data_IF_332778631839
#
_entry.id   IF_332778631839
#
_cell.length_a   1.000
_cell.length_b   1.000
_cell.length_c   1.000
_cell.angle_alpha   90.00
_cell.angle_beta   90.00
_cell.angle_gamma   90.00
#
_symmetry.space_group_name_H-M   'P 1'
#
loop_
_entity.id
_entity.type
_entity.pdbx_description
1 polymer ?
#
# COMPACT_ATOMS: atom_id res chain seq x y z
N UNK A 1 -40.04 32.27 -33.72
CA UNK A 1 -38.80 31.85 -33.29
C UNK A 1 -38.10 31.91 -32.26
N UNK A 2 -37.69 32.17 -31.08
CA UNK A 2 -36.79 30.61 -30.67
C UNK A 2 -35.48 30.98 -30.92
N UNK A 3 -34.74 31.68 -30.36
CA UNK A 3 -33.22 31.28 -29.93
C UNK A 3 -33.03 32.02 -28.00
N UNK A 4 -33.21 30.92 -27.24
CA UNK A 4 -33.13 30.85 -26.01
C UNK A 4 -31.75 31.89 -25.36
N UNK A 5 -31.27 32.08 -24.59
CA UNK A 5 -30.04 32.54 -24.31
C UNK A 5 -29.25 31.40 -23.57
N UNK A 6 -27.72 31.31 -24.30
CA UNK A 6 -27.11 30.61 -23.61
C UNK A 6 -25.80 31.44 -23.22
N UNK A 7 -26.09 30.97 -22.18
CA UNK A 7 -24.90 30.74 -20.66
C UNK A 7 -24.47 29.46 -19.89
N UNK A 8 -23.27 29.43 -20.23
CA UNK A 8 -22.47 28.28 -19.14
C UNK A 8 -21.84 28.72 -18.51
N UNK A 9 -21.31 29.69 -17.18
CA UNK A 9 -21.14 29.80 -16.36
C UNK A 9 -19.60 29.40 -16.57
N UNK A 10 -18.79 30.52 -15.62
CA UNK A 10 -17.37 30.48 -15.54
C UNK A 10 -17.04 29.45 -14.60
N UNK A 11 -16.07 28.93 -14.42
CA UNK A 11 -14.94 28.73 -13.26
C UNK A 11 -14.95 28.86 -11.87
N UNK A 12 -15.52 27.80 -11.35
CA UNK A 12 -15.50 27.18 -9.80
C UNK A 12 -13.41 26.93 -9.68
N UNK A 13 -13.15 28.11 -8.80
CA UNK A 13 -11.85 28.29 -8.25
C UNK A 13 -12.38 26.91 -7.41
N UNK A 14 -10.99 25.94 -7.21
CA UNK A 14 -10.88 25.10 -6.20
C UNK A 14 -9.22 24.65 -5.91
N UNK A 15 -8.86 25.96 -5.35
CA UNK A 15 -7.81 25.78 -4.20
C UNK A 15 -7.74 24.49 -3.57
N UNK A 16 -6.56 23.94 -2.49
CA UNK A 16 -6.16 23.35 -1.51
C UNK A 16 -6.23 22.10 -2.09
N UNK A 17 -5.01 21.18 -1.35
CA UNK A 17 -4.37 20.46 0.04
C UNK A 17 -4.46 19.48 -0.45
N UNK A 18 -3.28 18.60 -1.17
CA UNK A 18 -2.64 16.96 -0.33
C UNK A 18 -1.43 17.59 -0.70
N UNK A 19 -0.60 18.21 -0.29
CA UNK A 19 0.67 18.59 -0.32
C UNK A 19 0.84 17.86 1.54
N UNK A 20 0.86 16.50 1.17
CA UNK A 20 1.11 15.22 2.12
C UNK A 20 2.91 15.18 2.15
N UNK A 21 3.45 15.95 2.65
CA UNK A 21 4.90 16.18 3.23
C UNK A 21 4.73 15.03 4.21
N UNK A 22 4.68 13.76 4.16
CA UNK A 22 4.95 12.70 4.76
C UNK A 22 6.69 12.32 4.36
N UNK A 23 7.11 13.75 5.19
CA UNK A 23 8.61 13.53 5.35
C UNK A 23 8.60 12.58 6.58
N UNK A 24 8.82 11.67 6.57
CA UNK A 24 9.46 10.39 8.16
C UNK A 24 10.82 10.24 7.40
N UNK A 25 11.48 10.97 7.69
CA UNK A 25 13.09 10.90 7.39
C UNK A 25 13.67 9.49 7.04
N UNK A 26 14.25 9.35 5.82
CA UNK A 26 15.53 8.62 5.89
C UNK A 26 16.13 8.02 7.35
N UNK A 27 16.13 6.34 7.68
CA UNK A 27 16.95 6.07 8.24
C UNK A 27 17.05 4.70 7.79
N UNK A 28 18.37 4.91 6.56
CA UNK A 28 19.26 3.96 6.05
C UNK A 28 19.59 2.72 6.71
N UNK A 29 18.84 1.20 6.88
CA UNK A 29 18.93 0.66 7.93
C UNK A 29 20.26 -0.07 7.10
N UNK A 30 21.43 -0.40 6.75
CA UNK A 30 21.96 -1.36 6.12
C UNK A 30 21.91 -3.26 5.80
N UNK A 31 22.16 -3.82 5.31
CA UNK A 31 20.99 -5.13 5.64
C UNK A 31 22.09 -6.05 6.16
N UNK A 32 21.55 -6.61 7.32
CA UNK A 32 22.35 -7.98 7.56
C UNK A 32 21.46 -9.72 6.89
N UNK A 33 22.20 -10.39 7.01
CA UNK A 33 21.72 -11.88 6.87
C UNK A 33 20.84 -12.38 5.50
N UNK A 34 21.45 -13.01 4.69
CA UNK A 34 21.01 -14.22 4.10
C UNK A 34 20.19 -15.04 4.97
N UNK A 35 19.07 -15.10 4.68
CA UNK A 35 18.38 -16.34 5.57
C UNK A 35 16.98 -16.26 4.88
N UNK A 36 16.41 -17.38 4.54
CA UNK A 36 15.01 -18.23 3.59
C UNK A 36 14.31 -16.64 3.96
N UNK A 37 13.37 -16.44 2.80
CA UNK A 37 12.66 -14.79 2.61
C UNK A 37 11.59 -14.96 3.92
N UNK A 38 12.05 -14.29 4.82
CA UNK A 38 11.31 -14.09 6.13
C UNK A 38 9.97 -12.84 5.69
N UNK A 39 8.82 -13.13 5.31
CA UNK A 39 7.86 -12.42 4.98
C UNK A 39 7.67 -11.36 5.76
N UNK A 40 8.05 -11.47 7.03
CA UNK A 40 8.41 -9.82 8.20
C UNK A 40 9.53 -10.22 8.81
N UNK A 41 10.00 -9.07 9.06
CA UNK A 41 11.33 -8.44 9.68
C UNK A 41 10.73 -8.61 11.23
N UNK A 42 10.65 -9.37 12.18
CA UNK A 42 10.23 -9.54 13.44
C UNK A 42 11.05 -8.88 14.16
N UNK A 43 12.22 -7.82 14.04
CA UNK A 43 13.13 -7.54 15.14
C UNK A 43 12.85 -5.70 14.95
N UNK A 44 12.09 -5.30 13.73
CA UNK A 44 11.62 -4.25 13.99
C UNK A 44 10.10 -4.16 14.89
N UNK A 45 9.65 -5.23 14.81
CA UNK A 45 8.24 -4.90 15.79
C UNK A 45 8.72 -5.23 17.11
N UNK A 46 9.41 -6.09 17.43
CA UNK A 46 10.24 -6.15 18.81
C UNK A 46 10.56 -5.00 19.26
N UNK A 47 11.77 -4.27 18.36
CA UNK A 47 12.49 -2.59 18.45
C UNK A 47 11.13 -2.09 19.11
N UNK A 48 9.76 -1.93 17.92
CA UNK A 48 8.70 -0.88 18.62
C UNK A 48 8.24 -0.99 19.89
N UNK A 49 8.32 -2.70 19.72
CA UNK A 49 7.56 -3.12 21.49
C UNK A 49 8.06 -2.44 22.60
N UNK A 50 9.63 -2.71 22.54
CA UNK A 50 9.95 -1.91 23.38
C UNK A 50 10.17 -0.65 23.14
N UNK A 51 9.86 -0.26 22.50
CA UNK A 51 10.06 1.43 22.85
C UNK A 51 8.80 2.07 22.84
N UNK A 52 7.77 1.41 22.38
CA UNK A 52 6.22 2.17 22.30
C UNK A 52 5.18 1.38 23.41
N UNK A 53 5.75 0.62 23.98
CA UNK A 53 4.56 -0.93 24.26
C UNK A 53 3.93 -1.26 23.63
N UNK A 54 3.41 -2.94 23.71
CA UNK A 54 2.82 -3.49 23.51
C UNK A 54 1.25 -3.27 22.67
N UNK A 55 0.36 -2.44 23.57
CA UNK A 55 -0.81 -1.80 22.98
C UNK A 55 -0.33 -0.83 22.15
N UNK A 56 0.13 -0.03 21.87
CA UNK A 56 0.63 0.70 20.58
C UNK A 56 0.78 0.19 19.76
N UNK A 57 1.96 -0.86 19.65
CA UNK A 57 2.47 -1.85 18.50
C UNK A 57 1.26 -2.43 18.23
N UNK A 58 0.17 -3.56 18.73
CA UNK A 58 -0.75 -3.82 18.56
C UNK A 58 -1.35 -3.14 17.84
N UNK A 59 -2.10 -1.84 17.77
CA UNK A 59 -2.80 -0.92 17.15
C UNK A 59 -2.27 -0.60 16.10
N UNK A 60 -1.14 -0.51 16.17
CA UNK A 60 -0.21 -0.32 14.79
C UNK A 60 -0.84 -1.24 13.53
N UNK A 61 -0.32 -2.27 14.08
CA UNK A 61 -0.79 -3.88 13.49
C UNK A 61 -2.34 -3.52 12.95
N UNK A 62 -3.47 -3.37 13.11
CA UNK A 62 -4.38 -3.02 13.32
C UNK A 62 -4.40 -1.80 12.40
N UNK A 63 -4.16 -0.80 12.33
CA UNK A 63 -3.92 0.20 11.16
C UNK A 63 -3.67 -0.35 9.58
N UNK A 64 -2.29 -0.42 9.82
CA UNK A 64 -1.74 -1.22 8.63
C UNK A 64 -2.49 -2.22 8.58
N UNK A 65 -2.88 -3.09 8.90
CA UNK A 65 -4.19 -4.58 8.15
C UNK A 65 -5.20 -3.97 7.52
N UNK A 66 -5.57 -2.65 8.30
CA UNK A 66 -6.99 -1.94 7.75
C UNK A 66 -6.26 -1.43 6.13
N UNK A 67 -5.83 -0.49 6.35
CA UNK A 67 -5.13 0.64 5.35
C UNK A 67 -4.69 -0.21 4.19
N UNK A 68 -4.08 -1.43 4.51
CA UNK A 68 -3.76 -2.30 3.12
C UNK A 68 -4.68 -3.18 2.40
N UNK A 69 -5.63 -3.54 3.16
CA UNK A 69 -7.10 -4.35 2.88
C UNK A 69 -7.38 -3.10 2.43
N UNK A 70 -8.02 -1.88 1.87
CA UNK A 70 -8.62 -0.87 1.83
C UNK A 70 -7.60 -0.59 0.15
N UNK A 71 -5.86 -0.33 0.28
CA UNK A 71 -5.38 -0.32 -0.54
C UNK A 71 -5.61 -1.55 -1.70
N UNK A 72 -5.50 -2.93 -1.35
CA UNK A 72 -5.41 -3.75 -2.27
C UNK A 72 -7.23 -4.07 -2.64
N UNK A 73 -8.30 -3.62 -2.33
CA UNK A 73 -9.31 -3.25 -2.90
C UNK A 73 -9.48 -2.32 -4.21
N UNK A 74 -8.59 -1.62 -3.70
CA UNK A 74 -8.53 -0.25 -5.07
C UNK A 74 -7.48 -0.95 -5.87
N UNK A 75 -6.76 -1.46 -6.00
CA UNK A 75 -5.58 -2.39 -6.87
C UNK A 75 -6.42 -2.82 -7.60
N UNK A 76 -7.62 -3.66 -6.78
CA UNK A 76 -8.65 -4.76 -7.71
C UNK A 76 -9.25 -3.93 -8.33
N UNK A 77 -9.81 -2.65 -7.78
CA UNK A 77 -11.00 -2.31 -8.63
C UNK A 77 -10.34 -1.26 -9.83
N UNK A 78 -8.79 -0.58 -9.66
CA UNK A 78 -8.56 -0.34 -10.42
C UNK A 78 -7.62 -0.96 -11.92
N UNK A 79 -7.34 -2.17 -11.05
CA UNK A 79 -6.79 -3.43 -12.77
C UNK A 79 -8.07 -3.62 -13.10
N UNK A 80 -9.23 -4.13 -12.76
CA UNK A 80 -10.32 -4.67 -13.85
C UNK A 80 -10.86 -2.98 -14.45
N UNK A 81 -10.75 -1.66 -13.67
CA UNK A 81 -11.54 -0.57 -15.33
C UNK A 81 -9.86 -0.28 -15.96
N UNK A 82 -9.01 -1.15 -15.88
CA UNK A 82 -7.46 -0.71 -16.49
C UNK A 82 -6.69 0.33 -16.40
N UNK A 83 -7.15 1.03 -15.19
CA UNK A 83 -6.25 2.71 -14.84
C UNK A 83 -5.11 2.14 -14.76
N UNK A 84 -4.12 1.82 -15.14
CA UNK A 84 -2.64 1.54 -15.12
C UNK A 84 -2.24 2.46 -14.30
N UNK A 85 -2.19 3.98 -14.74
CA UNK A 85 -1.41 4.85 -14.02
C UNK A 85 -2.07 5.02 -12.65
N UNK A 86 -3.43 5.08 -12.05
CA UNK A 86 -3.49 4.62 -10.71
C UNK A 86 -2.91 3.75 -9.91
N UNK A 87 -3.26 2.34 -10.95
CA UNK A 87 -2.86 1.13 -10.09
C UNK A 87 -1.35 1.07 -9.66
N UNK A 88 -0.25 1.99 -10.77
CA UNK A 88 1.28 1.48 -9.98
C UNK A 88 1.28 2.75 -9.04
N UNK A 89 0.52 3.62 -8.42
CA UNK A 89 0.41 4.57 -7.95
C UNK A 89 0.15 3.53 -6.60
N UNK A 90 -1.15 3.20 -6.45
CA UNK A 90 -1.37 2.11 -5.77
C UNK A 90 -0.91 1.36 -4.95
N UNK A 91 -0.25 0.58 -6.24
CA UNK A 91 1.25 -0.80 -5.91
C UNK A 91 2.54 -0.09 -4.72
N UNK A 92 2.58 1.31 -5.30
CA UNK A 92 3.24 1.85 -4.92
C UNK A 92 3.40 1.98 -3.04
N UNK A 93 2.32 2.71 -3.15
CA UNK A 93 1.77 2.86 -1.80
C UNK A 93 1.46 1.66 -0.61
N UNK A 94 1.38 0.56 -1.45
CA UNK A 94 0.94 -0.63 -0.44
C UNK A 94 2.51 -0.78 -0.25
N UNK A 95 3.79 -0.81 -1.04
CA UNK A 95 4.84 -1.13 -0.67
C UNK A 95 5.63 -0.58 0.37
N UNK A 96 4.87 0.93 0.53
CA UNK A 96 5.83 2.11 1.36
C UNK A 96 4.65 2.18 2.77
N UNK A 97 3.41 1.40 3.14
CA UNK A 97 2.88 1.07 3.87
C UNK A 97 3.07 -0.43 4.50
N UNK A 98 3.66 -1.17 3.94
CA UNK A 98 4.94 -2.31 4.55
C UNK A 98 5.77 -2.05 4.53
N UNK A 99 6.74 -1.24 4.16
CA UNK A 99 7.84 -0.85 4.52
C UNK A 99 8.34 -0.18 5.77
N UNK A 100 7.41 0.07 6.24
CA UNK A 100 7.70 0.89 8.20
C UNK A 100 7.20 -0.30 9.00
N UNK A 101 6.46 -1.37 8.56
CA UNK A 101 6.70 -2.77 9.61
C UNK A 101 7.70 -3.89 9.24
N UNK A 102 8.82 -3.62 8.20
CA UNK A 102 9.66 -4.58 8.30
C UNK A 102 8.82 -6.24 7.20
N UNK A 103 7.64 -6.09 6.57
CA UNK A 103 6.91 -6.69 5.93
C UNK A 103 7.71 -6.65 4.31
N UNK A 104 8.29 -7.62 4.07
CA UNK A 104 9.26 -7.90 3.08
C UNK A 104 8.14 -8.45 2.03
N UNK A 105 7.45 -9.46 2.21
CA UNK A 105 6.95 -9.99 1.39
C UNK A 105 6.42 -9.36 0.06
N UNK A 106 6.09 -8.13 0.81
CA UNK A 106 4.60 -7.25 -0.61
C UNK A 106 5.54 -6.58 -1.69
N UNK A 107 6.88 -6.83 -1.20
CA UNK A 107 7.78 -5.67 -2.17
C UNK A 107 8.27 -6.72 -3.56
N UNK A 108 8.61 -7.91 -3.38
CA UNK A 108 8.72 -8.41 -5.03
C UNK A 108 7.04 -8.49 -5.77
N UNK A 109 6.06 -8.50 -5.41
CA UNK A 109 4.78 -8.68 -5.92
C UNK A 109 4.27 -7.22 -6.38
N UNK A 110 4.56 -5.96 -5.41
CA UNK A 110 4.23 -4.81 -5.19
C UNK A 110 5.07 -4.39 -7.07
N UNK A 111 6.65 -4.98 -7.33
CA UNK A 111 7.36 -4.29 -7.88
C UNK A 111 6.98 -4.75 -9.51
N UNK A 112 6.34 -5.66 -9.22
CA UNK A 112 5.75 -6.63 -10.43
C UNK A 112 4.79 -6.01 -11.04
N UNK A 113 3.69 -5.81 -10.17
CA UNK A 113 2.47 -5.04 -10.52
C UNK A 113 2.84 -3.45 -11.28
N UNK A 114 3.71 -2.83 -10.15
CA UNK A 114 4.04 -1.62 -11.30
C UNK A 114 4.64 -1.81 -12.60
N UNK A 115 5.20 -3.15 -12.70
CA UNK A 115 5.89 -3.12 -13.90
C UNK A 115 5.10 -3.65 -15.44
N UNK A 116 4.00 -4.38 -14.82
CA UNK A 116 2.81 -4.77 -15.62
C UNK A 116 2.23 -3.48 -15.86
N UNK A 117 1.53 -2.89 -14.98
CA UNK A 117 0.93 -1.52 -14.85
C UNK A 117 1.64 -0.81 -15.99
N UNK A 118 2.71 -0.40 -15.94
CA UNK A 118 3.58 0.16 -17.09
C UNK A 118 3.36 -0.61 -18.45
N UNK A 119 3.69 -1.99 -18.65
CA UNK A 119 3.17 -2.41 -19.88
C UNK A 119 1.58 -2.30 -20.62
N UNK A 120 1.44 -2.15 -19.35
CA UNK A 120 -0.31 -2.33 -20.03
C UNK A 120 -1.01 -3.48 -19.81
N UNK A 121 -0.30 -4.52 -19.42
CA UNK A 121 -0.61 -5.74 -19.05
C UNK A 121 -1.94 -5.79 -18.06
N UNK A 122 -3.08 -5.58 -18.39
CA UNK A 122 -4.10 -5.47 -17.24
C UNK A 122 -4.27 -6.88 -16.82
N UNK A 123 -4.25 -7.60 -17.60
CA UNK A 123 -4.92 -9.27 -17.31
C UNK A 123 -3.39 -9.95 -16.35
N UNK A 124 -2.05 -9.69 -16.70
CA UNK A 124 -1.36 -9.94 -15.63
C UNK A 124 -0.98 -9.17 -14.73
N UNK A 125 -1.42 -7.63 -14.44
CA UNK A 125 -1.83 -7.13 -13.31
C UNK A 125 -3.07 -7.32 -12.60
N UNK A 126 -3.90 -8.16 -12.52
CA UNK A 126 -5.02 -8.90 -11.93
C UNK A 126 -4.60 -10.12 -11.44
N UNK A 127 -3.40 -10.68 -12.03
CA UNK A 127 -3.00 -12.00 -11.56
C UNK A 127 -2.22 -11.65 -10.82
N UNK A 128 -1.22 -10.70 -10.45
CA UNK A 128 -0.29 -10.47 -9.45
C UNK A 128 -1.06 -9.62 -8.05
N UNK A 129 -2.44 -8.99 -8.60
CA UNK A 129 -3.01 -8.26 -7.20
C UNK A 129 -3.99 -9.54 -6.56
N UNK A 130 -4.02 -10.41 -7.65
CA UNK A 130 -4.66 -11.65 -6.56
C UNK A 130 -3.26 -12.40 -5.71
N UNK A 131 -2.47 -12.47 -6.16
CA UNK A 131 -0.81 -13.10 -5.41
C UNK A 131 -0.75 -11.78 -4.27
N UNK A 132 -1.26 -10.55 -4.42
CA UNK A 132 -0.67 -9.84 -3.48
C UNK A 132 -1.71 -9.97 -2.08
N UNK A 133 -2.86 -9.88 -2.52
CA UNK A 133 -4.06 -10.42 -1.95
C UNK A 133 -3.81 -11.55 -1.21
N UNK A 134 -3.65 -12.96 -1.28
CA UNK A 134 -3.14 -13.86 -0.91
C UNK A 134 -1.81 -13.54 -0.19
N UNK A 135 -0.81 -13.10 -0.65
CA UNK A 135 0.49 -12.93 0.41
C UNK A 135 -0.04 -11.70 1.66
N UNK A 136 -1.00 -11.03 1.45
CA UNK A 136 -1.47 -10.21 2.58
C UNK A 136 -1.80 -11.20 3.78
N UNK A 137 -3.11 -12.17 3.12
CA UNK A 137 -4.33 -12.78 4.03
C UNK A 137 -2.90 -13.78 5.02
N UNK A 138 -2.21 -13.84 4.31
CA UNK A 138 -1.08 -14.28 5.17
C UNK A 138 0.02 -13.72 6.00
N UNK A 139 0.70 -12.32 5.27
CA UNK A 139 1.04 -11.86 6.52
C UNK A 139 0.21 -11.50 7.93
N UNK A 140 -1.15 -11.03 7.34
CA UNK A 140 -1.85 -10.66 8.43
C UNK A 140 -2.09 -11.83 9.86
N UNK A 141 -2.46 -12.82 9.64
CA UNK A 141 -2.55 -14.42 10.21
C UNK A 141 -1.33 -14.17 10.88
N UNK A 142 -0.48 -13.53 10.57
CA UNK A 142 1.13 -13.68 11.53
C UNK A 142 1.02 -12.58 12.28
N UNK A 143 0.86 -11.30 11.60
CA UNK A 143 0.57 -10.21 12.75
C UNK A 143 -0.01 -10.26 13.59
N UNK A 144 -1.35 -11.14 13.53
CA UNK A 144 -2.51 -11.49 14.51
C UNK A 144 -2.26 -12.11 15.54
N UNK A 145 -1.46 -12.97 15.23
CA UNK A 145 -0.63 -14.12 16.05
C UNK A 145 0.63 -13.57 16.98
N UNK A 146 1.48 -12.26 16.54
CA UNK A 146 2.31 -11.99 16.87
C UNK A 146 1.87 -10.62 18.16
N UNK A 147 0.35 -10.40 17.72
CA UNK A 147 -0.33 -8.85 18.52
C UNK A 147 -0.97 -10.02 19.89
N UNK A 148 -1.09 -10.99 19.87
CA UNK A 148 -2.02 -12.29 20.69
C UNK A 148 -0.74 -12.09 21.80
N UNK A 149 0.41 -12.28 21.26
CA UNK A 149 1.82 -12.93 22.52
C UNK A 149 2.30 -11.77 23.02
#
# INVERSE_FOLDING_TARGET
>A
MNDSPFKPRESCPREAAADSVSAYGSSGAAPPAVGTPTLIDFSVLDQWRGELGEDTVRSLIGIYLKNSAELLDSLTAEAAQQDMDKLARTAHGLKGSSSNLGITAMFGPARTLEMAARGGDAERALAIVATLRATFDHVAKMLEEYGKR
#
